data_IF_079341045051
#
_entry.id   IF_079341045051
#
_cell.length_a   1.000
_cell.length_b   1.000
_cell.length_c   1.000
_cell.angle_alpha   90.00
_cell.angle_beta   90.00
_cell.angle_gamma   90.00
#
_symmetry.space_group_name_H-M   'P 1'
#
loop_
_entity.id
_entity.type
_entity.pdbx_description
1 polymer ?
#
# COMPACT_ATOMS: atom_id res chain seq x y z
N UNK A 1 -9.12 -21.26 -12.88
CA UNK A 1 -9.10 -21.79 -11.32
C UNK A 1 -9.90 -21.50 -10.52
N UNK A 2 -11.02 -21.22 -10.67
CA UNK A 2 -12.18 -20.60 -9.95
C UNK A 2 -12.58 -21.90 -8.54
N UNK A 3 -11.36 -21.59 -7.86
CA UNK A 3 -11.89 -23.10 -6.98
C UNK A 3 -13.07 -23.00 -6.68
N UNK A 4 -13.88 -24.07 -6.53
CA UNK A 4 -15.83 -24.19 -6.37
C UNK A 4 -15.43 -23.76 -4.77
N UNK A 5 -15.94 -22.57 -4.43
CA UNK A 5 -16.84 -22.13 -2.75
C UNK A 5 -18.07 -23.21 -2.85
N UNK A 6 -18.71 -23.71 -3.88
CA UNK A 6 -19.74 -24.46 -3.39
C UNK A 6 -19.24 -25.86 -2.56
N UNK A 7 -18.17 -26.34 -2.73
CA UNK A 7 -17.49 -27.65 -2.29
C UNK A 7 -17.41 -27.85 -1.17
N UNK A 8 -17.33 -26.70 0.04
CA UNK A 8 -16.48 -26.35 1.22
C UNK A 8 -18.10 -25.94 2.12
N UNK A 9 -19.10 -25.93 1.73
CA UNK A 9 -20.60 -25.60 2.12
C UNK A 9 -21.20 -27.07 2.33
N UNK A 10 -20.67 -28.13 1.67
CA UNK A 10 -21.29 -29.37 1.52
C UNK A 10 -20.46 -30.31 2.83
N UNK A 11 -19.43 -30.39 2.98
CA UNK A 11 -18.63 -31.02 4.51
C UNK A 11 -18.84 -30.87 5.71
N UNK A 12 -19.50 -29.71 5.82
CA UNK A 12 -20.20 -29.98 7.59
C UNK A 12 -21.60 -31.03 7.37
N UNK A 13 -21.36 -32.03 8.52
CA UNK A 13 -22.86 -32.36 8.77
C UNK A 13 -23.56 -31.31 8.87
N UNK A 14 -24.83 -31.49 8.38
CA UNK A 14 -25.93 -30.48 8.68
C UNK A 14 -25.77 -30.25 10.59
N UNK A 15 -25.82 -29.16 10.59
CA UNK A 15 -26.29 -28.47 12.15
C UNK A 15 -27.67 -29.53 12.76
N UNK A 16 -27.47 -30.17 13.81
CA UNK A 16 -28.47 -30.88 14.13
C UNK A 16 -29.62 -29.77 14.42
N UNK A 17 -30.77 -30.59 13.27
CA UNK A 17 -32.29 -30.00 13.31
C UNK A 17 -32.79 -29.89 14.52
N UNK A 18 -32.79 -28.57 14.75
CA UNK A 18 -33.83 -27.66 15.96
C UNK A 18 -34.87 -28.44 15.45
N UNK A 19 -35.39 -29.55 15.72
CA UNK A 19 -36.87 -30.10 16.04
C UNK A 19 -38.07 -29.57 17.18
N UNK A 20 -38.40 -28.64 16.90
CA UNK A 20 -39.73 -27.57 17.79
C UNK A 20 -40.25 -28.60 19.00
N UNK A 21 -39.13 -29.59 20.20
CA UNK A 21 -39.52 -30.42 20.76
C UNK A 21 -40.53 -29.48 21.76
N UNK A 22 -41.64 -30.18 21.75
CA UNK A 22 -43.08 -29.69 22.67
C UNK A 22 -42.33 -30.33 23.87
N UNK A 23 -42.17 -29.39 24.90
CA UNK A 23 -42.46 -29.66 26.14
C UNK A 23 -41.64 -31.21 27.14
N UNK A 24 -40.37 -31.45 26.21
CA UNK A 24 -39.10 -32.66 26.65
C UNK A 24 -38.83 -32.21 27.57
N UNK A 25 -38.79 -33.72 28.81
CA UNK A 25 -38.14 -33.51 29.96
C UNK A 25 -36.94 -32.25 30.09
N UNK A 26 -36.59 -32.05 31.07
CA UNK A 26 -35.54 -30.98 31.17
C UNK A 26 -33.95 -31.64 30.89
N UNK A 27 -33.80 -32.74 31.24
CA UNK A 27 -33.17 -33.51 31.19
C UNK A 27 -32.15 -33.79 30.10
N UNK A 28 -33.21 -33.93 29.10
CA UNK A 28 -33.23 -34.20 27.83
C UNK A 28 -32.50 -32.74 27.02
N UNK A 29 -33.11 -31.85 27.53
CA UNK A 29 -32.35 -30.42 26.53
C UNK A 29 -31.39 -30.09 27.30
N UNK A 30 -30.83 -30.59 28.53
CA UNK A 30 -29.78 -30.29 29.02
C UNK A 30 -28.34 -31.35 28.06
N UNK A 31 -29.01 -32.16 28.07
CA UNK A 31 -28.06 -33.50 27.19
C UNK A 31 -27.43 -33.00 25.92
N UNK A 32 -28.70 -32.37 25.45
CA UNK A 32 -28.97 -31.58 23.41
C UNK A 32 -27.58 -30.85 23.72
N UNK A 33 -28.03 -30.06 24.29
CA UNK A 33 -26.87 -28.53 24.64
C UNK A 33 -25.71 -29.01 24.85
N UNK A 34 -25.37 -29.83 25.92
CA UNK A 34 -24.19 -30.35 26.34
C UNK A 34 -23.79 -30.75 24.75
N UNK A 35 -24.12 -31.75 24.26
CA UNK A 35 -23.66 -32.33 22.20
C UNK A 35 -23.65 -31.32 21.70
N UNK A 36 -24.52 -29.77 21.92
CA UNK A 36 -24.04 -28.93 20.80
C UNK A 36 -22.82 -28.06 20.96
N UNK A 37 -22.69 -28.11 22.31
CA UNK A 37 -21.40 -27.18 23.05
C UNK A 37 -20.30 -28.19 22.81
N UNK A 38 -20.02 -29.83 22.76
CA UNK A 38 -18.79 -30.62 22.09
C UNK A 38 -18.78 -30.44 20.78
N UNK A 39 -19.67 -30.19 20.01
CA UNK A 39 -19.86 -29.70 18.26
C UNK A 39 -19.20 -28.76 18.63
N UNK A 40 -19.41 -27.59 19.14
CA UNK A 40 -19.39 -26.01 18.28
C UNK A 40 -17.59 -25.95 18.65
N UNK A 41 -17.29 -26.73 19.73
CA UNK A 41 -16.02 -26.66 19.92
C UNK A 41 -15.12 -27.28 19.02
N UNK A 42 -15.51 -28.41 18.56
CA UNK A 42 -14.86 -28.88 17.72
C UNK A 42 -14.79 -28.46 16.22
N UNK A 43 -15.67 -27.48 16.01
CA UNK A 43 -15.76 -26.78 14.96
C UNK A 43 -14.89 -25.42 14.50
N UNK A 44 -14.96 -24.81 16.08
CA UNK A 44 -13.69 -23.79 16.20
C UNK A 44 -12.67 -24.22 16.35
N UNK A 45 -12.09 -25.27 16.76
CA UNK A 45 -10.70 -25.86 16.68
C UNK A 45 -10.42 -26.22 15.05
N UNK A 46 -10.80 -27.20 14.30
CA UNK A 46 -11.40 -27.16 12.97
C UNK A 46 -11.36 -25.85 12.19
N UNK A 47 -11.75 -24.68 12.71
CA UNK A 47 -12.00 -23.40 11.31
C UNK A 47 -10.47 -22.82 12.53
N UNK A 48 -9.86 -22.76 13.58
CA UNK A 48 -8.78 -22.08 14.17
C UNK A 48 -7.48 -23.20 13.24
N UNK A 49 -7.37 -24.24 13.26
CA UNK A 49 -6.60 -24.48 12.15
C UNK A 49 -6.36 -24.47 10.68
N UNK A 50 -7.89 -24.77 10.30
CA UNK A 50 -7.65 -23.88 8.91
C UNK A 50 -7.21 -22.69 8.68
N UNK A 51 -7.74 -21.63 9.46
CA UNK A 51 -6.83 -19.95 9.52
C UNK A 51 -5.34 -20.26 9.89
N UNK A 52 -4.81 -20.91 10.58
CA UNK A 52 -3.51 -21.68 10.84
C UNK A 52 -2.63 -21.96 9.26
N UNK A 53 -3.35 -22.60 9.16
CA UNK A 53 -2.99 -23.09 7.55
C UNK A 53 -2.39 -22.54 6.51
N UNK A 54 -3.87 -21.49 6.13
CA UNK A 54 -4.09 -20.12 4.93
C UNK A 54 -2.97 -19.25 5.31
N UNK A 55 -2.88 -18.79 7.10
CA UNK A 55 -1.64 -18.14 7.12
C UNK A 55 -0.17 -17.91 6.92
N UNK A 56 0.00 -19.73 6.65
CA UNK A 56 1.20 -20.09 7.10
C UNK A 56 1.66 -20.01 4.76
N UNK A 57 0.75 -20.44 4.11
CA UNK A 57 0.21 -20.59 3.00
C UNK A 57 0.52 -19.06 1.93
N UNK A 58 -0.35 -17.86 2.81
CA UNK A 58 0.05 -16.51 2.54
C UNK A 58 1.34 -16.31 2.84
N UNK A 59 2.30 -16.21 3.96
CA UNK A 59 3.19 -16.28 3.93
C UNK A 59 4.41 -16.06 2.99
N UNK A 60 4.45 -18.09 2.49
CA UNK A 60 5.53 -18.69 1.44
C UNK A 60 4.73 -17.52 0.36
N UNK A 61 3.88 -17.47 0.09
CA UNK A 61 3.40 -16.74 -1.61
C UNK A 61 3.76 -15.71 -1.40
N UNK A 62 3.71 -14.71 -0.46
CA UNK A 62 4.55 -13.49 -0.07
C UNK A 62 6.10 -13.61 -0.54
N UNK A 63 6.34 -14.37 0.46
CA UNK A 63 7.81 -14.72 0.10
C UNK A 63 8.44 -14.91 -1.10
N UNK A 64 7.82 -15.63 -1.64
CA UNK A 64 7.71 -15.69 -3.02
C UNK A 64 8.09 -14.35 -4.23
N UNK A 65 6.90 -13.81 -4.04
CA UNK A 65 6.78 -12.66 -4.54
C UNK A 65 7.84 -11.75 -4.14
N UNK A 66 8.35 -11.40 -3.20
CA UNK A 66 9.26 -10.88 -2.50
C UNK A 66 10.74 -10.75 -3.46
N UNK A 67 11.39 -12.35 -3.24
CA UNK A 67 12.12 -12.54 -4.36
C UNK A 67 12.13 -12.71 -5.65
N UNK A 68 10.78 -12.45 -5.85
CA UNK A 68 10.31 -11.73 -7.20
C UNK A 68 10.99 -10.12 -7.43
N UNK A 69 10.75 -9.59 -6.71
CA UNK A 69 10.69 -7.72 -6.68
C UNK A 69 12.45 -7.76 -6.15
N UNK A 70 13.27 -8.55 -5.64
CA UNK A 70 14.28 -8.04 -5.47
C UNK A 70 15.87 -8.48 -6.53
N UNK A 71 14.77 -8.78 -7.91
CA UNK A 71 16.04 -9.00 -9.36
C UNK A 71 16.23 -7.80 -9.83
N UNK A 72 16.93 -7.12 -10.26
CA UNK A 72 16.93 -6.46 -10.91
C UNK A 72 16.12 -5.38 -11.74
N UNK A 73 15.57 -4.07 -11.92
CA UNK A 73 14.59 -3.73 -11.94
C UNK A 73 15.43 -2.72 -13.18
N UNK A 74 14.44 -2.77 -14.09
CA UNK A 74 14.68 -1.21 -15.22
C UNK A 74 13.28 -0.28 -14.92
N UNK A 75 13.96 1.05 -14.58
CA UNK A 75 13.19 2.16 -14.76
C UNK A 75 12.28 1.99 -15.45
N UNK A 76 10.85 2.54 -15.82
CA UNK A 76 10.04 3.26 -16.87
C UNK A 76 9.23 4.37 -16.11
N UNK A 77 8.46 4.93 -16.85
CA UNK A 77 7.51 5.86 -16.97
C UNK A 77 6.20 5.28 -17.28
N UNK A 78 5.67 5.40 -16.29
CA UNK A 78 4.20 4.99 -16.63
C UNK A 78 2.96 5.48 -17.83
N UNK A 79 2.32 5.29 -18.76
CA UNK A 79 1.78 6.23 -19.63
C UNK A 79 0.49 6.34 -19.21
N UNK A 80 -0.17 5.13 -19.73
CA UNK A 80 -1.53 4.93 -19.48
C UNK A 80 -2.11 4.23 -19.29
N UNK A 81 -3.08 3.58 -18.97
CA UNK A 81 -3.61 2.04 -18.46
C UNK A 81 -4.89 1.62 -20.04
N UNK A 82 -4.32 0.90 -20.94
CA UNK A 82 -4.94 0.14 -21.80
C UNK A 82 -6.40 -0.50 -21.34
N UNK A 83 -6.25 -1.43 -20.56
CA UNK A 83 -7.28 -2.63 -19.84
C UNK A 83 -6.74 -2.59 -18.01
N UNK A 84 -7.90 -3.54 -18.03
CA UNK A 84 -7.98 -3.29 -16.56
C UNK A 84 -6.47 -3.99 -16.15
N UNK A 85 -6.08 -4.85 -16.73
CA UNK A 85 -4.39 -5.34 -15.96
C UNK A 85 -3.33 -4.98 -17.19
N UNK A 86 -3.80 -4.02 -17.95
CA UNK A 86 -2.82 -4.00 -19.20
C UNK A 86 -2.19 -2.31 -19.29
N UNK A 87 -0.93 -1.91 -19.73
CA UNK A 87 -0.44 -0.58 -19.26
C UNK A 87 0.37 -0.12 -20.44
N UNK A 88 0.88 0.87 -20.71
CA UNK A 88 2.08 1.60 -21.97
C UNK A 88 2.77 2.01 -21.06
N UNK A 89 4.00 1.68 -20.89
CA UNK A 89 4.93 1.71 -20.56
C UNK A 89 6.41 2.76 -21.06
N UNK A 90 6.35 3.74 -20.81
CA UNK A 90 7.70 4.15 -21.51
C UNK A 90 9.09 3.79 -21.44
N UNK A 91 10.07 3.29 -21.74
CA UNK A 91 10.83 2.76 -21.08
C UNK A 91 11.92 4.15 -20.99
N UNK A 92 12.91 4.61 -20.22
CA UNK A 92 14.36 5.23 -20.50
C UNK A 92 14.80 5.51 -21.54
N UNK A 93 14.78 3.91 -22.49
CA UNK A 93 15.47 3.99 -24.42
C UNK A 93 14.63 4.75 -24.76
N UNK A 94 13.32 5.50 -24.72
CA UNK A 94 12.44 6.10 -25.18
C UNK A 94 11.62 5.01 -26.19
N UNK A 95 11.28 3.63 -25.66
CA UNK A 95 10.60 2.55 -26.34
C UNK A 95 9.41 2.64 -25.76
N UNK A 96 8.03 2.65 -26.32
CA UNK A 96 6.81 1.98 -25.63
C UNK A 96 6.73 0.44 -25.29
N UNK A 97 6.75 0.20 -24.16
CA UNK A 97 5.91 -1.46 -23.83
C UNK A 97 4.58 -1.33 -23.65
N UNK A 98 3.97 -2.53 -23.80
CA UNK A 98 2.41 -2.80 -23.93
C UNK A 98 3.22 -4.15 -22.33
N UNK A 99 2.80 -3.63 -21.71
CA UNK A 99 3.41 -4.15 -20.26
C UNK A 99 2.00 -4.39 -19.13
N UNK A 100 2.08 -6.06 -18.91
CA UNK A 100 1.06 -6.76 -17.76
C UNK A 100 1.27 -5.77 -16.26
N UNK A 101 0.24 -5.81 -16.11
CA UNK A 101 -0.08 -4.98 -14.33
C UNK A 101 0.22 -6.12 -13.79
N UNK A 102 1.12 -6.16 -12.59
CA UNK A 102 0.42 -7.45 -11.77
C UNK A 102 -0.38 -6.72 -10.53
N UNK A 103 -1.39 -7.93 -10.39
CA UNK A 103 -2.37 -7.54 -9.03
C UNK A 103 -2.16 -7.42 -7.83
N UNK A 104 -0.34 -7.20 -7.10
CA UNK A 104 -0.26 -6.88 -5.93
C UNK A 104 -0.08 -5.19 -6.21
N UNK A 105 -0.63 -4.34 -7.06
CA UNK A 105 0.02 -2.83 -7.66
C UNK A 105 -1.65 -2.69 -7.04
N UNK A 106 -1.81 -1.31 -6.54
CA UNK A 106 -3.20 -0.72 -6.52
C UNK A 106 -3.20 0.15 -8.02
N UNK A 107 -4.45 0.58 -9.10
CA UNK A 107 -4.39 1.02 -9.99
C UNK A 107 -4.86 2.30 -9.49
N UNK A 108 -4.94 3.34 -8.34
CA UNK A 108 -5.16 4.28 -7.77
C UNK A 108 -3.72 5.14 -7.66
N UNK A 109 -3.07 4.71 -7.47
CA UNK A 109 -1.39 4.62 -7.58
C UNK A 109 -1.27 4.74 -8.62
N UNK A 110 -1.24 4.52 -9.93
CA UNK A 110 -1.09 4.67 -11.16
C UNK A 110 -1.56 5.77 -12.01
N UNK A 111 -0.45 6.64 -11.39
CA UNK A 111 -1.19 8.46 -12.23
C UNK A 111 -0.16 7.90 -13.46
N UNK A 112 -0.35 9.18 -14.92
CA UNK A 112 0.42 8.76 -15.54
C UNK A 112 1.58 9.84 -15.37
N UNK A 113 2.62 9.54 -15.59
CA UNK A 113 4.21 10.29 -15.34
C UNK A 113 4.70 9.70 -14.32
N UNK A 114 3.74 8.69 -13.70
CA UNK A 114 4.51 8.47 -12.09
C UNK A 114 5.85 6.93 -12.60
N UNK A 115 7.26 6.98 -11.59
CA UNK A 115 7.82 6.11 -11.99
C UNK A 115 7.77 4.82 -11.69
N UNK A 116 7.74 4.41 -12.46
CA UNK A 116 7.50 2.72 -12.41
C UNK A 116 8.79 1.44 -12.44
N UNK A 117 9.05 0.24 -11.92
CA UNK A 117 9.44 -0.44 -12.26
C UNK A 117 9.09 -1.98 -12.58
N UNK A 118 10.07 -2.42 -13.66
CA UNK A 118 9.34 -2.76 -15.02
C UNK A 118 11.03 -3.89 -14.61
N UNK A 119 10.39 -5.54 -14.45
CA UNK A 119 11.40 -6.51 -14.66
C UNK A 119 12.19 -7.07 -16.06
N UNK A 120 13.27 -6.94 -15.80
CA UNK A 120 14.31 -6.88 -17.56
C UNK A 120 14.03 -8.03 -18.25
N UNK A 121 13.41 -8.86 -17.84
CA UNK A 121 13.37 -9.73 -18.84
C UNK A 121 11.92 -9.88 -19.46
N UNK A 122 10.96 -9.64 -18.89
CA UNK A 122 9.70 -9.98 -19.14
C UNK A 122 9.01 -8.36 -19.17
N UNK A 123 9.36 -7.51 -18.88
CA UNK A 123 9.06 -5.74 -18.91
C UNK A 123 7.47 -5.82 -17.88
N UNK A 124 7.13 -6.79 -16.95
CA UNK A 124 6.38 -6.74 -16.17
C UNK A 124 6.56 -5.73 -15.18
N UNK A 125 4.87 -5.00 -14.89
CA UNK A 125 5.33 -3.65 -13.83
C UNK A 125 4.81 -4.20 -12.49
N UNK A 126 6.44 -4.36 -11.83
CA UNK A 126 6.32 -4.77 -10.09
C UNK A 126 5.93 -4.04 -9.31
N UNK A 127 6.37 -2.88 -9.28
CA UNK A 127 6.51 -1.35 -8.42
C UNK A 127 6.00 -0.34 -8.93
N UNK A 128 5.33 1.16 -7.99
CA UNK A 128 5.45 2.19 -8.35
C UNK A 128 6.34 2.68 -7.77
N UNK A 129 7.59 3.33 -7.71
CA UNK A 129 8.66 4.22 -7.68
C UNK A 129 8.24 5.32 -6.86
N UNK A 130 8.72 6.17 -5.62
CA UNK A 130 7.99 7.52 -5.67
C UNK A 130 8.40 8.41 -6.62
N UNK A 131 7.97 9.05 -7.30
CA UNK A 131 8.02 9.67 -8.51
C UNK A 131 9.84 10.41 -7.83
N UNK A 132 10.69 10.43 -8.64
CA UNK A 132 11.77 11.01 -9.11
C UNK A 132 11.39 12.47 -8.72
N UNK A 133 11.78 12.75 -7.52
CA UNK A 133 11.60 14.40 -6.91
C UNK A 133 12.99 14.68 -7.64
N UNK A 134 13.44 15.77 -8.51
CA UNK A 134 14.24 16.44 -8.97
C UNK A 134 14.95 17.09 -7.98
N UNK A 135 16.24 16.81 -7.95
CA UNK A 135 17.23 16.98 -6.94
C UNK A 135 17.66 18.49 -6.96
N UNK A 136 17.13 19.41 -7.78
CA UNK A 136 16.95 20.75 -8.12
C UNK A 136 15.77 21.25 -7.34
N UNK A 137 14.66 20.92 -6.82
CA UNK A 137 13.35 20.78 -5.92
C UNK A 137 13.63 21.02 -4.64
N UNK A 138 14.69 19.95 -3.67
CA UNK A 138 15.00 19.99 -2.58
C UNK A 138 15.47 21.06 -2.02
N UNK A 139 16.30 21.89 -2.70
CA UNK A 139 16.81 23.08 -2.21
C UNK A 139 15.93 24.33 -1.81
N UNK A 140 15.02 23.99 -2.88
CA UNK A 140 13.66 24.96 -2.47
C UNK A 140 12.71 24.53 -1.06
N UNK A 141 13.03 23.50 -0.41
CA UNK A 141 11.80 23.61 -0.13
C UNK A 141 11.83 24.17 1.39
N UNK A 142 12.55 24.59 2.04
CA UNK A 142 13.12 24.87 3.26
C UNK A 142 14.60 25.43 3.53
N UNK A 143 15.16 26.12 2.72
CA UNK A 143 16.22 27.28 3.08
C UNK A 143 15.23 28.73 3.36
N UNK A 144 14.97 28.45 5.03
CA UNK A 144 15.41 29.54 5.61
C UNK A 144 15.03 31.06 5.00
N UNK A 145 13.70 30.73 5.74
CA UNK A 145 13.31 32.98 5.65
C UNK A 145 14.11 33.33 6.60
N UNK A 146 15.10 34.45 6.34
CA UNK A 146 16.22 34.97 7.21
C UNK A 146 15.34 35.88 7.96
N UNK A 147 15.44 35.50 9.07
CA UNK A 147 14.24 36.69 9.95
C UNK A 147 15.18 37.54 10.35
N UNK A 148 15.92 38.88 9.51
CA UNK A 148 16.32 39.71 9.29
C UNK A 148 15.36 40.80 9.98
N UNK A 149 15.80 40.70 11.35
CA UNK A 149 15.23 42.41 12.33
C UNK A 149 16.15 43.58 11.22
N UNK A 150 15.79 44.33 10.61
CA UNK A 150 15.72 45.62 10.43
C UNK A 150 16.20 46.80 11.24
N UNK A 151 17.43 46.11 12.01
CA UNK A 151 17.70 47.16 12.92
C UNK A 151 19.34 48.12 12.24
N UNK A 152 19.88 46.89 11.35
CA UNK A 152 21.18 47.86 10.55
C UNK A 152 21.15 48.67 9.26
N UNK A 153 19.53 48.75 8.85
CA UNK A 153 18.97 49.80 8.08
C UNK A 153 18.65 50.99 9.06
N UNK A 154 19.18 51.56 10.23
CA UNK A 154 18.76 52.65 11.19
C UNK A 154 20.46 53.25 11.31
N UNK A 155 21.53 52.22 11.43
CA UNK A 155 23.17 52.57 11.97
C UNK A 155 23.06 53.72 10.73
N UNK A 156 22.69 53.27 9.25
CA UNK A 156 23.28 53.92 8.09
C UNK A 156 22.62 54.95 7.82
N UNK A 157 20.98 55.52 8.77
CA UNK A 157 21.10 56.74 8.52
C UNK A 157 21.32 58.15 9.69
N UNK A 158 22.28 57.27 10.52
CA UNK A 158 22.93 58.70 11.71
C UNK A 158 24.68 58.68 10.89
N UNK A 159 25.30 57.77 10.14
CA UNK A 159 26.31 58.10 9.86
C UNK A 159 26.57 58.71 8.20
N UNK A 160 25.00 59.09 7.65
CA UNK A 160 25.02 60.29 6.58
C UNK A 160 24.84 61.39 6.81
N UNK A 161 24.13 61.86 8.40
CA UNK A 161 23.81 62.85 8.25
C UNK A 161 25.10 63.51 9.39
N UNK A 162 25.82 63.09 9.97
CA UNK A 162 26.71 63.40 10.70
C UNK A 162 28.27 64.29 9.97
N UNK A 163 27.81 63.81 8.37
CA UNK A 163 29.03 63.65 7.53
C UNK A 163 28.73 64.42 6.85
N UNK A 164 27.67 65.10 6.18
CA UNK A 164 26.51 66.23 5.12
C UNK A 164 27.06 67.25 6.15
N UNK A 165 26.86 67.30 7.54
CA UNK A 165 26.79 68.74 8.40
C UNK A 165 27.49 69.09 8.55
N UNK A 166 28.69 68.29 8.69
CA UNK A 166 30.84 69.28 8.78
C UNK A 166 31.18 69.90 7.23
N UNK A 167 30.24 69.83 5.75
CA UNK A 167 30.36 70.13 4.76
C UNK A 167 29.72 71.61 4.40
N UNK A 168 28.88 72.02 5.30
CA UNK A 168 27.93 72.89 4.59
C UNK A 168 27.84 73.86 6.10
N UNK A 169 28.58 74.23 6.84
CA UNK A 169 29.06 74.12 8.48
C UNK A 169 30.16 75.39 9.00
N UNK A 170 30.87 75.84 7.86
CA UNK A 170 31.51 77.72 7.97
C UNK A 170 31.82 77.77 6.30
#
# INVERSE_FOLDING_TARGET
MVYDLKRLSESSPPPPILQSIEEEDPYAKLKSLQRQLEFIEIQEEYVKDEQKNLKRELLRAQEEVKRIQSVPLVIGQFMEMVDTNNGIVGSTTGSNYYVRILSTINRELLKPSASVALHRHSNALVDVLPPEADSSISLLSQSEKPDVTYNVSSILQLNFFSRVFRLWGC
#
